data_IF_105411817127
#
_entry.id   IF_105411817127
#
_cell.length_a   1.000
_cell.length_b   1.000
_cell.length_c   1.000
_cell.angle_alpha   90.00
_cell.angle_beta   90.00
_cell.angle_gamma   90.00
#
_symmetry.space_group_name_H-M   'P 1'
#
loop_
_entity.id
_entity.type
_entity.pdbx_description
1 polymer ?
#
# COMPACT_ATOMS: atom_id res chain seq x y z
N UNK A 1 -18.68 4.17 1.98
CA UNK A 1 -18.01 3.79 3.40
C UNK A 1 -15.95 4.05 2.87
N UNK A 2 -15.46 4.53 3.77
CA UNK A 2 -13.93 4.58 3.72
C UNK A 2 -13.13 3.52 4.76
N UNK A 3 -12.48 2.60 3.87
CA UNK A 3 -11.39 1.68 4.64
C UNK A 3 -10.02 1.83 4.59
N UNK A 4 -9.38 2.23 5.65
CA UNK A 4 -8.16 2.62 5.51
C UNK A 4 -7.43 1.32 6.21
N UNK A 5 -6.59 1.01 5.08
CA UNK A 5 -5.41 -0.05 4.82
C UNK A 5 -3.71 0.16 5.17
N UNK A 6 -3.61 0.19 6.30
CA UNK A 6 -2.55 0.33 6.70
C UNK A 6 -1.50 -1.16 6.51
N UNK A 7 -0.47 -0.62 5.91
CA UNK A 7 0.62 -1.78 5.61
C UNK A 7 1.46 -2.41 6.38
N UNK A 8 1.47 -1.51 7.79
CA UNK A 8 1.66 -2.15 9.26
C UNK A 8 1.06 -2.84 9.90
N UNK A 9 -0.35 -3.05 9.90
CA UNK A 9 -1.69 -4.16 9.96
C UNK A 9 -1.61 -4.87 9.56
N UNK A 10 -1.58 -4.81 7.78
CA UNK A 10 -1.48 -5.98 7.13
C UNK A 10 -0.38 -6.61 6.75
N UNK A 11 1.26 -6.07 7.19
CA UNK A 11 2.54 -6.87 7.57
C UNK A 11 3.15 -6.77 8.56
N UNK A 12 2.89 -6.99 9.52
CA UNK A 12 3.21 -6.79 10.93
C UNK A 12 5.26 -7.40 10.87
N UNK A 13 5.50 -8.30 10.15
CA UNK A 13 6.57 -9.05 10.70
C UNK A 13 7.18 -8.83 8.60
N UNK A 14 8.61 -8.94 9.04
CA UNK A 14 9.23 -8.96 7.04
C UNK A 14 9.18 -9.81 6.25
N UNK A 15 8.21 -10.98 6.56
CA UNK A 15 8.17 -12.25 6.19
C UNK A 15 7.15 -11.80 5.07
N UNK A 16 6.85 -12.82 4.19
CA UNK A 16 6.40 -12.76 2.59
C UNK A 16 4.83 -13.15 3.04
N UNK A 17 4.09 -13.16 4.40
CA UNK A 17 2.63 -12.89 4.98
C UNK A 17 2.29 -11.78 5.30
N UNK A 18 0.94 -12.14 5.01
CA UNK A 18 -0.43 -10.35 5.46
C UNK A 18 -1.14 -11.06 6.04
N UNK A 19 -1.90 -9.89 6.60
CA UNK A 19 -2.79 -10.51 7.50
C UNK A 19 -4.10 -9.20 7.29
N UNK A 20 -4.94 -10.22 6.66
CA UNK A 20 -6.00 -9.47 6.02
C UNK A 20 -7.65 -10.04 6.61
N UNK A 21 -7.09 -11.01 7.77
CA UNK A 21 -8.50 -11.19 8.07
C UNK A 21 -9.79 -10.10 9.06
N UNK A 22 -9.13 -9.46 9.37
CA UNK A 22 -9.45 -8.21 10.09
C UNK A 22 -10.43 -7.15 8.99
N UNK A 23 -9.62 -6.81 8.02
CA UNK A 23 -10.42 -6.03 6.47
C UNK A 23 -11.24 -6.57 6.31
N UNK A 24 -11.19 -8.17 5.76
CA UNK A 24 -11.98 -8.79 5.13
C UNK A 24 -13.34 -8.42 6.35
N UNK A 25 -13.81 -9.04 7.48
CA UNK A 25 -14.42 -8.67 8.61
C UNK A 25 -15.19 -7.49 8.00
N UNK A 26 -14.07 -6.79 7.78
CA UNK A 26 -14.95 -5.28 7.69
C UNK A 26 -16.04 -4.91 6.81
N UNK A 27 -15.04 -5.68 5.39
CA UNK A 27 -15.40 -5.42 4.13
C UNK A 27 -16.78 -6.31 3.90
N UNK A 28 -16.83 -7.50 4.42
CA UNK A 28 -18.16 -8.51 4.48
C UNK A 28 -19.30 -7.79 5.07
N UNK A 29 -18.96 -6.93 6.00
CA UNK A 29 -20.15 -6.24 6.46
C UNK A 29 -20.63 -5.19 6.02
N UNK A 30 -19.92 -4.44 5.32
CA UNK A 30 -20.20 -3.49 4.35
C UNK A 30 -20.81 -3.74 2.84
N UNK A 31 -20.33 -4.94 2.30
CA UNK A 31 -21.49 -5.97 1.42
C UNK A 31 -22.26 -6.55 1.87
N UNK A 32 -23.09 -6.90 2.99
CA UNK A 32 -24.01 -7.51 3.64
C UNK A 32 -24.87 -6.06 3.81
N UNK A 33 -24.38 -5.31 4.36
CA UNK A 33 -24.95 -3.97 3.97
C UNK A 33 -25.70 -3.12 2.73
N UNK A 34 -25.15 -3.66 2.07
CA UNK A 34 -25.34 -3.39 0.18
C UNK A 34 -24.60 -2.21 0.22
N UNK A 35 -23.59 -1.84 0.95
CA UNK A 35 -22.53 -0.08 0.71
C UNK A 35 -21.73 -0.25 -0.17
N UNK A 36 -21.17 0.89 -0.49
CA UNK A 36 -20.50 1.42 -1.29
C UNK A 36 -18.42 0.98 -0.66
N UNK A 37 -17.79 0.44 -0.82
CA UNK A 37 -16.59 0.96 -0.19
C UNK A 37 -15.59 1.37 -0.99
N UNK A 38 -14.84 2.32 -0.45
CA UNK A 38 -13.59 3.32 -0.67
C UNK A 38 -12.62 2.70 -0.17
N UNK A 39 -11.07 2.04 -0.50
CA UNK A 39 -10.17 1.69 0.41
C UNK A 39 -9.26 2.75 -0.07
N UNK A 40 -8.57 3.18 1.34
CA UNK A 40 -7.03 4.25 1.09
C UNK A 40 -6.13 2.84 1.41
N UNK A 41 -4.85 2.86 0.67
CA UNK A 41 -4.12 2.15 0.81
C UNK A 41 -2.98 3.53 1.67
N UNK A 42 -2.55 2.59 2.84
CA UNK A 42 -1.28 4.00 3.40
C UNK A 42 -0.34 2.73 3.62
N UNK A 43 0.83 3.68 3.13
CA UNK A 43 2.39 3.39 2.96
C UNK A 43 3.07 4.43 3.86
N UNK A 44 2.72 4.76 4.79
CA UNK A 44 3.59 6.16 5.54
C UNK A 44 3.50 6.83 7.11
N UNK A 45 3.87 7.04 7.72
CA UNK A 45 3.93 7.86 8.65
C UNK A 45 3.65 6.55 9.87
N UNK A 46 2.19 6.39 10.41
CA UNK A 46 1.75 5.30 11.47
C UNK A 46 1.59 3.90 10.83
N UNK A 47 1.57 4.06 9.05
CA UNK A 47 1.41 3.00 8.69
C UNK A 47 2.38 2.32 8.52
N UNK A 48 3.76 2.20 8.39
CA UNK A 48 4.76 1.77 8.13
C UNK A 48 5.39 0.76 9.49
N UNK A 49 5.58 -0.28 8.54
CA UNK A 49 5.72 -1.76 9.62
C UNK A 49 6.42 -0.90 10.61
N UNK A 50 6.91 -2.21 11.60
CA UNK A 50 8.07 -1.94 12.98
C UNK A 50 9.04 -2.70 12.28
N UNK A 51 9.15 -3.49 11.38
CA UNK A 51 10.39 -3.78 10.77
C UNK A 51 10.95 -3.10 9.72
N UNK A 52 10.12 -1.98 8.96
CA UNK A 52 10.57 -1.52 8.20
C UNK A 52 11.49 -0.25 8.79
N UNK A 53 10.53 0.64 10.04
CA UNK A 53 11.04 1.46 10.81
C UNK A 53 12.33 1.12 11.79
N UNK A 54 12.74 -0.17 12.06
CA UNK A 54 14.38 -0.94 12.67
C UNK A 54 14.85 -0.66 11.77
N UNK A 55 14.75 -1.16 10.14
CA UNK A 55 15.54 -0.79 9.40
C UNK A 55 16.30 0.71 9.32
N UNK A 56 15.21 1.50 9.05
CA UNK A 56 15.23 2.72 9.08
C UNK A 56 16.14 3.65 10.20
N UNK A 57 16.35 2.88 11.52
CA UNK A 57 17.24 2.95 12.69
C UNK A 57 18.52 2.59 12.47
N UNK A 58 18.60 1.40 11.80
CA UNK A 58 19.81 1.10 11.40
C UNK A 58 20.63 1.66 10.69
N UNK A 59 19.77 2.37 9.37
CA UNK A 59 20.63 2.77 8.22
C UNK A 59 19.43 4.44 8.24
N UNK A 60 19.21 5.95 8.52
CA UNK A 60 19.08 6.34 8.35
C UNK A 60 18.91 6.83 7.37
N UNK A 61 19.62 7.04 5.99
CA UNK A 61 19.71 7.04 4.72
C UNK A 61 18.57 6.53 4.05
N UNK A 62 18.07 5.14 4.37
CA UNK A 62 16.64 4.73 3.85
C UNK A 62 15.39 5.73 4.24
N UNK A 63 15.61 6.53 5.37
CA UNK A 63 14.48 8.39 5.42
C UNK A 63 14.22 9.21 4.50
N UNK A 64 12.99 9.46 4.11
CA UNK A 64 13.56 10.60 3.03
C UNK A 64 13.76 11.59 3.49
N UNK A 65 14.78 12.54 3.42
CA UNK A 65 15.32 14.02 3.74
C UNK A 65 14.97 14.78 3.03
N UNK A 66 14.37 15.68 3.26
CA UNK A 66 13.83 17.36 2.60
C UNK A 66 15.38 17.56 2.52
N UNK A 67 14.33 19.18 1.65
CA UNK A 67 15.68 19.87 1.40
C UNK A 67 16.84 20.87 2.31
N UNK A 68 15.74 20.70 3.37
CA UNK A 68 16.81 21.01 4.58
C UNK A 68 17.68 20.36 5.43
N UNK A 69 17.94 19.14 4.82
CA UNK A 69 18.51 18.38 5.70
C UNK A 69 17.50 17.39 6.49
N UNK A 70 16.47 17.66 7.06
CA UNK A 70 15.83 17.09 8.00
C UNK A 70 15.01 15.35 7.29
N UNK A 71 15.70 14.42 8.17
CA UNK A 71 15.31 13.32 7.93
C UNK A 71 13.40 12.60 8.39
N UNK A 72 12.55 12.95 7.07
CA UNK A 72 10.96 12.60 7.46
C UNK A 72 10.91 11.55 8.17
N UNK A 73 11.11 10.60 9.51
CA UNK A 73 10.59 9.52 10.27
C UNK A 73 8.79 9.23 9.86
N UNK A 74 8.94 7.81 9.70
CA UNK A 74 7.73 7.39 8.56
C UNK A 74 7.60 7.47 7.39
N UNK A 75 8.78 8.19 6.52
CA UNK A 75 8.90 8.03 5.35
C UNK A 75 9.89 7.37 4.42
N UNK A 76 9.68 6.67 3.37
CA UNK A 76 10.72 6.42 3.13
C UNK A 76 11.20 7.06 1.97
N UNK A 77 12.74 7.19 1.40
CA UNK A 77 13.43 7.98 0.32
C UNK A 77 12.91 6.97 -0.68
N UNK A 78 12.35 7.58 -1.87
CA UNK A 78 12.73 7.14 -3.40
C UNK A 78 13.62 6.33 -3.56
N UNK A 79 15.01 7.22 -3.31
CA UNK A 79 16.05 6.96 -3.86
C UNK A 79 17.02 5.51 -3.69
N UNK A 80 16.19 5.06 -2.85
CA UNK A 80 16.30 3.80 -2.61
C UNK A 80 15.43 2.87 -2.91
N UNK A 81 14.68 2.99 -3.54
CA UNK A 81 13.11 2.49 -4.54
C UNK A 81 13.61 0.72 -4.62
N UNK A 82 14.89 0.66 -5.26
CA UNK A 82 15.61 -0.07 -6.23
C UNK A 82 16.38 -0.60 -4.84
N UNK A 83 16.86 -0.20 -3.83
CA UNK A 83 17.87 -0.78 -3.16
C UNK A 83 17.76 -2.27 -1.96
N UNK A 84 17.80 -3.03 -1.85
CA UNK A 84 17.93 -4.14 -1.14
C UNK A 84 18.01 -3.86 0.80
N UNK A 85 17.31 -2.61 1.32
CA UNK A 85 17.83 -2.42 2.59
C UNK A 85 17.09 -2.51 3.53
N UNK A 86 15.73 -2.93 3.46
CA UNK A 86 14.27 -3.68 3.79
C UNK A 86 14.83 -5.10 3.94
N UNK A 87 15.44 -5.22 5.24
CA UNK A 87 15.93 -6.60 5.22
C UNK A 87 15.64 -7.33 4.02
N UNK A 88 17.15 -7.23 3.17
CA UNK A 88 17.13 -7.69 1.96
C UNK A 88 16.33 -7.94 0.89
N UNK A 89 15.56 -7.53 1.21
CA UNK A 89 14.23 -6.41 -0.34
C UNK A 89 14.32 -5.03 -0.73
N UNK A 90 13.79 -4.47 -1.55
CA UNK A 90 13.76 -2.91 -2.35
C UNK A 90 12.62 -2.73 -1.09
N UNK A 91 12.06 -1.27 -1.11
CA UNK A 91 10.73 -0.93 -0.89
C UNK A 91 10.26 -1.12 -2.08
N UNK A 92 10.46 -1.13 -3.56
CA UNK A 92 9.84 -1.31 -4.49
C UNK A 92 9.06 -3.01 -4.63
N UNK A 93 10.19 -3.85 -4.07
CA UNK A 93 9.53 -5.20 -3.82
C UNK A 93 8.53 -5.59 -3.19
N UNK A 94 9.04 -4.77 -1.76
CA UNK A 94 7.62 -4.63 -0.36
C UNK A 94 6.35 -3.42 -0.76
N UNK A 95 6.42 -2.90 -1.68
CA UNK A 95 5.18 -2.15 -1.64
C UNK A 95 4.43 -2.79 -2.82
N UNK A 96 5.15 -3.47 -3.83
CA UNK A 96 4.73 -5.02 -5.28
C UNK A 96 3.69 -5.52 -4.34
N UNK A 97 4.65 -6.48 -3.06
CA UNK A 97 4.42 -7.66 -2.35
C UNK A 97 3.20 -7.13 -1.75
N UNK A 98 3.14 -5.88 -0.91
CA UNK A 98 1.85 -5.31 -0.35
C UNK A 98 0.84 -4.93 -1.05
N UNK A 99 0.83 -4.54 -2.50
CA UNK A 99 -0.55 -4.25 -3.33
C UNK A 99 -0.97 -5.41 -4.48
N UNK A 100 0.20 -6.43 -4.57
CA UNK A 100 -0.61 -7.38 -5.12
C UNK A 100 -1.45 -8.74 -3.96
N UNK A 101 -0.66 -8.82 -2.53
CA UNK A 101 -1.29 -9.54 -1.47
C UNK A 101 -2.73 -8.73 -1.28
N UNK A 102 -2.91 -7.17 -1.47
CA UNK A 102 -4.53 -6.89 -1.00
C UNK A 102 -5.00 -7.16 -2.40
N UNK A 103 -4.49 -6.79 -3.33
CA UNK A 103 -5.64 -7.21 -5.18
C UNK A 103 -5.84 -9.26 -4.32
N UNK A 104 -5.29 -10.14 -4.48
CA UNK A 104 -5.10 -11.33 -4.81
C UNK A 104 -6.36 -11.71 -3.56
N UNK A 105 -6.70 -11.18 -2.41
CA UNK A 105 -6.98 -11.50 -1.16
C UNK A 105 -8.49 -10.79 -1.91
N UNK A 106 -8.61 -9.62 -1.92
CA UNK A 106 -9.99 -8.75 -2.08
C UNK A 106 -10.70 -9.40 -3.79
N UNK A 107 -9.92 -9.83 -4.58
CA UNK A 107 -10.42 -9.99 -5.79
C UNK A 107 -11.94 -10.33 -6.21
N UNK A 108 -12.38 -10.87 -5.61
CA UNK A 108 -13.95 -10.97 -5.24
C UNK A 108 -14.60 -10.21 -5.01
N UNK A 109 -14.19 -8.65 -4.81
CA UNK A 109 -15.05 -7.35 -3.86
C UNK A 109 -14.81 -6.66 -5.13
N UNK A 110 -13.70 -6.73 -5.49
CA UNK A 110 -13.94 -5.34 -6.73
C UNK A 110 -14.65 -5.34 -7.82
N UNK A 111 -15.32 -3.93 -8.54
CA UNK A 111 -16.33 -3.90 -9.23
C UNK A 111 -17.93 -4.17 -8.51
N UNK A 112 -17.91 -5.01 -7.30
CA UNK A 112 -19.04 -5.43 -6.31
C UNK A 112 -19.24 -4.11 -5.69
N UNK A 113 -18.06 -4.53 -4.11
CA UNK A 113 -18.03 -3.71 -2.97
C UNK A 113 -17.27 -3.00 -2.88
N UNK A 114 -15.87 -3.20 -3.45
CA UNK A 114 -14.90 -2.06 -3.43
C UNK A 114 -15.06 -1.38 -5.08
N UNK A 115 -15.59 -0.25 -4.63
CA UNK A 115 -15.67 0.90 -5.86
C UNK A 115 -14.53 1.96 -6.61
N UNK A 116 -13.72 1.89 -5.34
CA UNK A 116 -12.60 2.94 -5.71
C UNK A 116 -11.33 2.21 -4.08
N UNK A 117 -10.19 2.74 -5.14
CA UNK A 117 -9.13 2.19 -4.35
C UNK A 117 -8.22 3.10 -5.04
N UNK A 118 -7.74 3.93 -3.97
CA UNK A 118 -6.62 5.12 -3.40
C UNK A 118 -5.35 5.15 -2.72
N UNK A 119 -4.41 5.71 -3.12
CA UNK A 119 -3.41 5.68 -1.81
C UNK A 119 -3.01 6.70 -0.91
N UNK A 120 -3.26 7.20 0.26
CA UNK A 120 -3.25 8.21 0.96
C UNK A 120 -2.07 8.26 1.91
N UNK A 121 -1.44 9.50 1.36
CA UNK A 121 -0.12 9.62 1.95
C UNK A 121 -0.07 10.83 2.99
N UNK A 122 0.42 10.91 3.81
CA UNK A 122 0.34 12.29 5.34
C UNK A 122 0.30 13.66 4.63
N UNK A 123 0.03 14.41 5.02
CA UNK A 123 -0.19 15.90 4.73
C UNK A 123 0.92 16.95 3.93
N UNK A 124 0.58 16.81 2.75
CA UNK A 124 1.38 17.18 1.73
C UNK A 124 2.11 19.04 1.97
N UNK A 125 3.00 18.77 2.65
CA UNK A 125 3.54 20.10 2.48
C UNK A 125 4.97 19.50 0.79
N UNK A 126 4.42 19.93 -0.25
CA UNK A 126 4.82 20.21 -1.70
C UNK A 126 6.35 18.92 -1.66
N UNK A 127 6.25 18.01 -2.54
CA UNK A 127 6.84 17.55 -3.41
C UNK A 127 7.86 16.36 -2.78
N UNK A 128 7.37 15.21 -2.48
CA UNK A 128 7.88 14.12 -2.42
C UNK A 128 7.10 12.49 -2.64
N UNK A 129 6.14 12.92 -3.96
CA UNK A 129 5.71 11.50 -3.92
C UNK A 129 7.14 11.02 -4.98
N UNK A 130 7.46 9.37 -4.48
CA UNK A 130 7.94 8.75 -5.64
C UNK A 130 7.03 8.36 -6.47
N UNK A 131 7.46 9.01 -8.09
CA UNK A 131 6.45 8.34 -9.22
C UNK A 131 6.77 7.34 -9.35
N UNK A 132 7.27 6.20 -8.84
CA UNK A 132 7.67 4.57 -9.03
C UNK A 132 6.57 4.44 -8.33
N UNK A 133 6.05 5.21 -6.76
CA UNK A 133 4.94 4.60 -5.98
C UNK A 133 3.17 5.11 -6.86
N UNK A 134 3.32 6.05 -7.47
CA UNK A 134 2.26 6.74 -7.83
C UNK A 134 2.35 6.08 -9.06
N UNK A 135 3.05 5.10 -9.76
CA UNK A 135 3.21 4.45 -10.96
C UNK A 135 2.83 3.16 -10.94
N UNK A 136 3.02 2.19 -9.91
CA UNK A 136 3.09 1.02 -9.09
C UNK A 136 1.68 1.05 -8.93
N UNK A 137 0.97 2.62 -8.06
CA UNK A 137 -0.56 2.20 -7.83
C UNK A 137 -1.21 2.51 -8.76
N UNK A 138 -1.20 3.01 -9.95
CA UNK A 138 -1.72 3.23 -11.12
C UNK A 138 -1.60 1.82 -12.09
N UNK A 139 -0.80 1.81 -12.30
CA UNK A 139 -0.13 0.40 -13.29
C UNK A 139 -1.18 -0.74 -12.51
N UNK A 140 -1.04 -0.94 -10.77
CA UNK A 140 -1.79 -1.92 -10.41
C UNK A 140 -3.75 -2.00 -10.50
N UNK A 141 -3.84 -0.48 -10.15
CA UNK A 141 -5.05 -0.12 -10.52
C UNK A 141 -5.59 -0.63 -11.52
N UNK A 142 -4.76 -0.04 -12.81
CA UNK A 142 -5.48 -0.61 -14.25
C UNK A 142 -5.30 -1.96 -14.23
N UNK A 143 -4.33 -2.56 -13.99
CA UNK A 143 -4.01 -4.38 -14.22
C UNK A 143 -5.51 -4.61 -13.47
N UNK A 144 -6.12 -4.33 -12.35
CA UNK A 144 -7.27 -4.83 -11.55
C UNK A 144 -8.34 -4.84 -12.56
N UNK A 145 -8.49 -3.55 -12.63
CA UNK A 145 -9.83 -3.25 -13.35
C UNK A 145 -9.87 -3.49 -14.75
N UNK A 146 -9.08 -3.17 -15.36
CA UNK A 146 -8.59 -4.17 -17.26
C UNK A 146 -9.42 -5.51 -16.49
N UNK A 147 -8.31 -6.13 -15.46
CA UNK A 147 -8.21 -7.89 -15.35
C UNK A 147 -10.13 -8.55 -15.60
N UNK A 148 -10.85 -7.29 -14.79
CA UNK A 148 -12.47 -7.70 -14.66
C UNK A 148 -13.26 -7.01 -15.74
N UNK A 149 -12.69 -6.00 -16.10
CA UNK A 149 -13.36 -5.70 -17.81
C UNK A 149 -13.43 -6.57 -18.66
N UNK A 150 -12.22 -7.31 -18.68
CA UNK A 150 -12.14 -8.58 -20.03
C UNK A 150 -12.70 -9.51 -19.11
N UNK A 151 -12.79 -9.57 -17.63
CA UNK A 151 -13.80 -11.05 -17.80
C UNK A 151 -15.30 -10.56 -18.18
N UNK A 152 -15.99 -9.54 -17.96
CA UNK A 152 -17.18 -8.95 -17.85
C UNK A 152 -17.51 -8.84 -19.70
N UNK A 153 -15.95 -8.84 -20.93
CA UNK A 153 -16.41 -8.81 -22.21
C UNK A 153 -16.27 -11.02 -22.20
N UNK A 154 -16.29 -11.93 -21.71
CA UNK A 154 -16.01 -12.97 -22.08
C UNK A 154 -16.95 -13.95 -21.43
N UNK A 155 -18.43 -12.75 -20.90
CA UNK A 155 -19.39 -13.79 -21.19
C UNK A 155 -20.88 -13.79 -21.92
#
# INVERSE_FOLDING_TARGET
MELPVSWAVAQPGPGGWFEWVGYRGVAAMVRDAGLDLRVSLRTDGDALPGWVADAAAADPDVLFTDRSGHRRVGCLSFAIDELAVLVGKSPLQAYEAFFRSFADEFDDLFGSTITELFEKTGPTDQQGFSLVLVFAVLVFMSSVFIGHLMNDINV
#
